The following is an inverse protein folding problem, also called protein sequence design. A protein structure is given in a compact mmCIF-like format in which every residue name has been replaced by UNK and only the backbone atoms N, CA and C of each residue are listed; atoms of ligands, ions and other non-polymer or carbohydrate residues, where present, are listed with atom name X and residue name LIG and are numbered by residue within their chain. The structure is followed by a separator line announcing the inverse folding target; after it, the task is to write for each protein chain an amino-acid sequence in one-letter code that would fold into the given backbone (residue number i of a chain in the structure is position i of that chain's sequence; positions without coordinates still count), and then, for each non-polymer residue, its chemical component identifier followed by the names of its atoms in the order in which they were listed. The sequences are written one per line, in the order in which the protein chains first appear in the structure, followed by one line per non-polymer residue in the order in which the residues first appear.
data_IF_067074630162
#
_entry.id   IF_067074630162
#
_cell.length_a   1.000
_cell.length_b   1.000
_cell.length_c   1.000
_cell.angle_alpha   90.00
_cell.angle_beta   90.00
_cell.angle_gamma   90.00
#
_symmetry.space_group_name_H-M   'P 1'
#
loop_
_entity.id
_entity.type
_entity.pdbx_description
1 polymer ?
#
# COMPACT_ATOMS: atom_id res chain seq x y z
N UNK A 1 5.46 8.28 25.83
CA UNK A 1 4.11 7.71 24.83
C UNK A 1 3.95 6.83 25.59
N UNK A 2 2.63 5.89 26.29
CA UNK A 2 1.97 5.03 26.33
C UNK A 2 1.60 3.81 24.84
N UNK A 3 1.86 2.80 25.78
CA UNK A 3 1.82 1.65 24.14
C UNK A 3 0.46 1.84 23.51
N UNK A 4 -0.75 2.01 24.12
CA UNK A 4 -1.88 2.58 23.28
C UNK A 4 -2.26 3.75 22.63
N UNK A 5 -1.24 4.98 22.82
CA UNK A 5 -1.69 6.29 22.74
C UNK A 5 -0.33 5.58 21.04
N UNK A 6 0.76 5.08 21.22
CA UNK A 6 1.35 4.89 20.21
C UNK A 6 0.90 3.84 18.92
N UNK A 7 -0.02 2.96 19.51
CA UNK A 7 -0.87 2.42 18.76
C UNK A 7 -1.86 2.89 17.84
N UNK A 8 -2.73 4.08 18.65
CA UNK A 8 -3.56 5.19 18.02
C UNK A 8 -2.67 5.88 16.68
N UNK A 9 -1.40 6.67 17.37
CA UNK A 9 -1.27 7.51 16.42
C UNK A 9 -0.74 6.29 15.12
N UNK A 10 -0.03 5.38 15.27
CA UNK A 10 0.60 4.41 14.42
C UNK A 10 -0.41 3.97 13.31
N UNK A 11 -1.93 3.74 14.08
CA UNK A 11 -3.54 3.46 12.78
C UNK A 11 -3.33 4.42 12.49
N UNK A 12 -3.36 6.02 12.55
CA UNK A 12 -3.97 7.02 12.06
C UNK A 12 -2.97 7.77 11.32
N UNK A 13 -2.02 7.51 11.29
CA UNK A 13 -0.77 7.20 10.60
C UNK A 13 -0.77 6.26 9.78
N UNK A 14 -0.70 5.30 9.55
CA UNK A 14 -1.45 4.02 8.21
C UNK A 14 -2.89 4.19 7.55
N UNK A 15 -4.00 5.08 8.38
CA UNK A 15 -5.25 5.22 7.52
C UNK A 15 -5.17 6.38 6.50
N UNK A 16 -3.77 7.72 6.98
CA UNK A 16 -4.15 8.56 6.51
C UNK A 16 -3.36 8.23 5.05
N UNK A 17 -2.47 7.43 5.50
CA UNK A 17 -1.18 7.06 4.17
C UNK A 17 -2.27 6.45 3.53
N UNK A 18 -2.81 5.54 3.90
CA UNK A 18 -3.55 4.34 2.81
C UNK A 18 -4.40 5.10 1.89
N UNK A 19 -4.91 6.11 3.05
CA UNK A 19 -5.91 6.50 2.01
C UNK A 19 -5.88 7.28 0.89
N UNK A 20 -4.76 8.32 1.55
CA UNK A 20 -4.35 9.47 0.57
C UNK A 20 -3.71 8.32 -0.76
N UNK A 21 -2.93 7.19 -0.35
CA UNK A 21 -2.68 6.63 -1.72
C UNK A 21 -3.76 6.03 -2.42
N UNK A 22 -4.74 5.21 -1.74
CA UNK A 22 -5.71 4.57 -2.55
C UNK A 22 -6.58 6.20 -3.59
N UNK A 23 -6.72 7.19 -2.94
CA UNK A 23 -7.03 8.37 -3.71
C UNK A 23 -6.46 8.93 -5.04
N UNK A 24 -5.34 8.90 -4.67
CA UNK A 24 -4.53 9.19 -5.69
C UNK A 24 -4.22 8.46 -7.19
N UNK A 25 -4.79 6.86 -6.65
CA UNK A 25 -5.09 6.33 -7.81
C UNK A 25 -6.47 6.48 -8.85
N UNK A 26 -7.10 7.35 -7.67
CA UNK A 26 -8.33 8.04 -8.72
C UNK A 26 -7.60 9.03 -9.84
N UNK A 27 -7.41 10.13 -9.11
CA UNK A 27 -6.66 11.88 -9.10
C UNK A 27 -5.86 11.52 -10.00
N UNK A 28 -4.97 10.51 -9.98
CA UNK A 28 -3.81 10.52 -11.26
C UNK A 28 -3.43 8.68 -11.52
N UNK A 29 -4.34 8.20 -11.89
CA UNK A 29 -4.32 6.94 -12.62
C UNK A 29 -3.27 6.34 -13.57
N UNK A 30 -2.65 7.46 -14.47
CA UNK A 30 -2.15 7.15 -15.26
C UNK A 30 -0.31 7.24 -14.52
N UNK A 31 -0.63 7.22 -13.17
CA UNK A 31 1.28 7.55 -12.39
C UNK A 31 1.50 5.82 -12.14
N UNK A 32 0.09 5.23 -12.29
CA UNK A 32 0.33 3.81 -11.55
C UNK A 32 0.16 2.95 -12.92
N UNK A 33 -0.89 3.15 -13.79
CA UNK A 33 -0.45 2.53 -15.43
C UNK A 33 0.68 2.90 -15.95
N UNK A 34 1.54 3.51 -15.42
CA UNK A 34 2.63 3.82 -16.02
C UNK A 34 3.48 2.49 -15.21
N UNK A 35 3.48 1.93 -14.31
CA UNK A 35 4.38 1.11 -13.42
C UNK A 35 3.75 -0.15 -13.71
N UNK A 36 2.37 -0.66 -14.16
CA UNK A 36 1.91 -2.02 -14.45
C UNK A 36 2.70 -2.62 -15.29
N UNK A 37 3.23 -3.96 -15.23
CA UNK A 37 3.95 -4.79 -16.32
C UNK A 37 2.78 -5.15 -17.30
N UNK A 38 3.12 -5.13 -18.56
CA UNK A 38 2.21 -5.49 -19.98
C UNK A 38 1.41 -6.89 -19.67
N UNK A 39 1.88 -7.37 -19.10
CA UNK A 39 1.14 -9.10 -18.72
C UNK A 39 -0.34 -9.14 -17.85
N UNK A 40 -0.66 -7.96 -17.22
CA UNK A 40 -1.77 -7.40 -16.03
C UNK A 40 -2.91 -6.82 -17.31
N UNK A 41 -4.13 -7.94 -17.16
CA UNK A 41 -4.83 -7.43 -17.78
C UNK A 41 -5.80 -6.29 -17.41
N UNK A 42 -6.62 -5.60 -18.06
CA UNK A 42 -7.01 -4.61 -17.42
C UNK A 42 -7.14 -3.30 -16.33
N UNK A 43 -5.41 -2.80 -17.09
CA UNK A 43 -4.79 -1.79 -16.40
C UNK A 43 -5.43 -0.87 -15.37
N UNK A 44 -6.27 -0.29 -15.90
CA UNK A 44 -6.95 0.86 -15.21
C UNK A 44 -8.01 0.03 -14.40
N UNK A 45 -8.61 -0.58 -14.56
CA UNK A 45 -10.12 -1.41 -13.25
C UNK A 45 -9.00 -1.70 -12.26
N UNK A 46 -7.87 -2.17 -12.65
CA UNK A 46 -6.93 -2.65 -11.54
C UNK A 46 -6.56 -1.85 -10.80
N UNK A 47 -5.91 -0.73 -11.69
CA UNK A 47 -5.54 0.82 -10.51
C UNK A 47 -6.64 1.56 -9.71
N UNK A 48 -7.77 1.55 -10.00
CA UNK A 48 -8.95 1.70 -9.31
C UNK A 48 -9.52 0.61 -8.56
N UNK A 49 -9.45 -0.84 -8.77
CA UNK A 49 -9.73 -1.50 -7.49
C UNK A 49 -8.62 -1.79 -6.46
N UNK A 50 -7.67 -1.24 -6.38
CA UNK A 50 -6.61 -1.16 -5.90
C UNK A 50 -6.79 -0.38 -4.91
N UNK A 51 -6.99 1.20 -5.45
CA UNK A 51 -7.38 2.33 -4.67
C UNK A 51 -8.46 2.06 -3.82
N UNK A 52 -9.38 1.45 -4.35
CA UNK A 52 -11.00 1.28 -2.88
C UNK A 52 -10.42 0.22 -2.34
N UNK A 53 -9.42 -0.61 -2.48
CA UNK A 53 -9.48 -1.48 -1.30
C UNK A 53 -8.61 -0.69 -0.45
N UNK A 54 -7.42 0.18 -1.02
CA UNK A 54 -6.55 1.05 0.31
C UNK A 54 -7.34 2.22 1.03
N UNK A 55 -8.17 2.64 0.17
CA UNK A 55 -9.14 3.39 0.87
C UNK A 55 -10.21 3.11 1.97
N UNK A 56 -10.51 1.89 1.81
CA UNK A 56 -11.91 0.78 2.47
C UNK A 56 -10.73 0.05 3.43
N UNK A 57 -9.46 -0.49 3.16
CA UNK A 57 -8.74 -0.90 4.20
C UNK A 57 -8.31 -0.05 5.05
N UNK A 58 -7.71 1.31 4.80
CA UNK A 58 -7.06 2.44 5.52
C UNK A 58 -8.24 3.12 6.42
N UNK A 59 -9.58 2.79 6.19
CA UNK A 59 -10.45 3.32 6.86
C UNK A 59 -11.33 2.54 8.19
N UNK A 60 -11.40 0.78 7.29
CA UNK A 60 -11.43 0.08 8.45
C UNK A 60 -10.37 -0.74 9.45
N UNK A 61 -9.23 -0.24 9.43
CA UNK A 61 -8.47 0.23 10.87
C UNK A 61 -8.60 0.91 11.54
N UNK A 62 -9.15 1.69 11.72
CA UNK A 62 -10.41 2.82 12.65
C UNK A 62 -11.31 2.10 13.24
N UNK A 63 -11.82 0.98 13.06
CA UNK A 63 -13.30 0.35 13.63
C UNK A 63 -12.28 -0.79 14.04
N UNK A 64 -12.31 -0.57 15.43
CA UNK A 64 -11.56 -2.15 15.95
C UNK A 64 -12.52 -3.17 15.94
N UNK A 65 -13.61 -3.52 15.25
CA UNK A 65 -14.02 -4.67 14.99
C UNK A 65 -13.79 -5.52 13.58
N UNK A 66 -13.47 -4.40 12.62
CA UNK A 66 -12.63 -4.75 11.40
C UNK A 66 -11.37 -4.62 11.56
N UNK A 67 -10.74 -4.11 12.06
CA UNK A 67 -9.36 -3.58 12.21
C UNK A 67 -8.36 -4.91 11.63
N UNK A 68 -8.22 -5.86 12.62
CA UNK A 68 -7.34 -6.94 12.07
C UNK A 68 -7.83 -7.64 10.63
N UNK A 69 -8.94 -7.55 10.10
CA UNK A 69 -10.05 -7.87 8.93
C UNK A 69 -8.98 -7.30 7.48
N UNK A 70 -9.04 -5.44 8.06
CA UNK A 70 -8.60 -4.54 7.14
C UNK A 70 -7.07 -5.08 6.80
N UNK A 71 -6.58 -5.52 7.95
CA UNK A 71 -5.33 -5.49 8.07
C UNK A 71 -4.48 -6.39 7.60
N UNK A 72 -5.36 -7.02 7.01
CA UNK A 72 -5.02 -8.74 6.22
C UNK A 72 -5.01 -8.22 4.91
N UNK A 73 -5.92 -7.41 4.64
CA UNK A 73 -6.65 -6.84 3.49
C UNK A 73 -5.33 -6.37 2.40
N UNK A 74 -4.85 -5.10 3.42
CA UNK A 74 -4.15 -4.09 3.75
C UNK A 74 -2.60 -4.84 3.03
N UNK A 75 -2.33 -6.01 3.83
CA UNK A 75 -1.64 -6.87 3.49
C UNK A 75 -1.22 -7.90 2.07
N UNK A 76 -2.46 -8.18 2.01
CA UNK A 76 -2.69 -9.30 0.83
C UNK A 76 -2.45 -8.16 -0.57
N UNK A 77 -2.85 -6.81 -0.38
CA UNK A 77 -2.71 -6.37 -1.54
C UNK A 77 -1.24 -5.44 -1.73
N UNK A 78 -0.82 -5.35 -0.67
CA UNK A 78 0.95 -5.42 -0.51
C UNK A 78 1.60 -6.43 -1.27
N UNK A 79 1.12 -7.34 -0.90
CA UNK A 79 1.17 -9.06 -1.78
C UNK A 79 1.79 -8.88 -2.93
N UNK A 80 -0.40 -8.34 -3.05
CA UNK A 80 -0.54 -8.65 -4.99
C UNK A 80 0.51 -7.31 -5.78
N UNK A 81 0.65 -6.06 -5.15
CA UNK A 81 1.57 -4.98 -5.89
C UNK A 81 2.74 -5.01 -6.31
N UNK A 82 3.78 -6.49 -5.22
CA UNK A 82 4.81 -6.59 -5.04
C UNK A 82 5.71 -6.73 -6.45
N UNK A 83 4.66 -7.45 -7.22
CA UNK A 83 5.34 -8.05 -8.94
C UNK A 83 5.76 -6.48 -9.92
N UNK A 84 4.62 -5.39 -9.12
CA UNK A 84 4.59 -4.40 -10.00
C UNK A 84 6.30 -3.54 -9.46
N UNK A 85 6.52 -3.59 -8.09
CA UNK A 85 7.55 -3.26 -7.85
C UNK A 85 8.32 -3.58 -8.26
N UNK A 86 8.73 -4.83 -8.34
CA UNK A 86 9.76 -5.87 -8.77
C UNK A 86 9.98 -5.43 -10.57
N UNK A 87 8.98 -5.39 -11.02
CA UNK A 87 9.07 -4.82 -12.54
C UNK A 87 9.67 -3.47 -12.57
N UNK A 88 9.12 -2.66 -11.53
CA UNK A 88 9.99 -1.42 -12.41
C UNK A 88 11.44 -1.06 -11.55
N UNK A 89 11.87 -2.05 -10.75
CA UNK A 89 12.97 -2.11 -10.33
C UNK A 89 13.91 -3.16 -11.36
N UNK A 90 13.38 -3.50 -12.18
CA UNK A 90 13.72 -4.56 -13.38
C UNK A 90 14.04 -3.86 -15.00
N UNK A 91 13.07 -2.71 -14.44
CA UNK A 91 13.28 -1.61 -15.80
C UNK A 91 13.16 -0.44 -15.64
N UNK A 92 14.46 -0.11 -15.02
CA UNK A 92 14.43 1.25 -15.09
C UNK A 92 14.22 2.20 -15.76
N UNK A 93 14.93 1.93 -17.19
CA UNK A 93 14.71 2.75 -18.67
C UNK A 93 13.30 3.21 -18.68
N UNK A 94 12.23 2.72 -18.17
CA UNK A 94 10.66 2.94 -18.59
C UNK A 94 10.31 3.69 -17.16
N UNK A 95 11.38 4.16 -16.78
CA UNK A 95 11.01 4.96 -15.27
C UNK A 95 12.40 6.40 -15.30
N UNK A 96 12.73 7.37 -16.56
CA UNK A 96 14.21 7.62 -16.35
C UNK A 96 13.73 9.26 -14.74
N UNK A 97 11.59 9.28 -14.75
CA UNK A 97 12.45 10.46 -14.06
C UNK A 97 12.72 9.94 -12.59
N UNK A 98 12.94 8.49 -12.02
CA UNK A 98 13.54 8.16 -11.65
C UNK A 98 14.98 7.59 -11.45
N UNK A 99 15.59 7.87 -10.24
CA UNK A 99 17.22 6.92 -10.30
C UNK A 99 17.40 5.66 -9.85
N UNK A 100 17.80 5.04 -10.57
CA UNK A 100 17.25 3.55 -10.18
C UNK A 100 17.75 3.21 -8.99
N UNK A 101 17.79 3.72 -7.48
CA UNK A 101 17.94 3.62 -6.35
C UNK A 101 16.72 3.76 -5.90
N UNK A 102 16.18 4.47 -6.42
CA UNK A 102 15.04 4.44 -5.85
C UNK A 102 13.90 3.47 -6.54
N UNK A 103 13.59 3.14 -7.10
CA UNK A 103 13.14 2.25 -7.20
C UNK A 103 13.74 0.92 -6.90
N UNK A 104 14.48 0.64 -6.31
CA UNK A 104 14.98 -0.78 -5.38
C UNK A 104 14.70 0.04 -3.81
N UNK A 105 14.99 0.80 -3.76
CA UNK A 105 14.29 1.52 -2.36
C UNK A 105 12.91 1.32 -1.75
N UNK A 106 12.17 1.41 -2.57
CA UNK A 106 10.46 1.17 -2.83
C UNK A 106 10.25 -0.08 -2.85
N UNK A 107 11.16 -1.49 -2.93
CA UNK A 107 11.12 -2.77 -3.08
C UNK A 107 11.68 -2.71 -1.80
N UNK A 108 12.00 -2.47 -0.88
CA UNK A 108 12.84 -3.20 0.05
C UNK A 108 11.78 -2.27 1.27
N UNK A 109 10.90 -1.30 0.90
CA UNK A 109 9.72 -0.60 1.45
C UNK A 109 9.05 -1.81 1.92
N UNK A 110 8.37 -2.44 0.57
CA UNK A 110 7.20 -3.84 0.85
C UNK A 110 6.91 -4.15 1.92
N UNK A 111 7.92 -5.22 2.22
CA UNK A 111 8.50 -5.81 3.54
C UNK A 111 7.93 -4.97 4.95
N UNK A 112 8.48 -3.66 4.83
CA UNK A 112 8.49 -2.46 5.90
C UNK A 112 7.30 -2.52 6.33
N UNK A 113 6.05 -2.12 4.60
CA UNK A 113 4.71 -1.51 5.29
C UNK A 113 4.21 -2.76 5.59
N UNK A 114 4.15 -4.26 5.34
CA UNK A 114 3.48 -5.42 5.61
C UNK A 114 3.94 -5.52 7.03
N UNK A 115 4.96 -5.07 7.78
CA UNK A 115 5.33 -4.82 9.05
C UNK A 115 4.64 -4.39 9.54
N UNK A 116 4.63 -3.40 9.16
CA UNK A 116 3.89 -1.67 9.99
C UNK A 116 2.56 -2.27 10.07
N UNK A 117 1.65 -2.68 9.10
CA UNK A 117 0.12 -2.91 9.10
C UNK A 117 0.15 -4.62 10.13
N UNK A 118 0.89 -4.94 10.08
CA UNK A 118 0.89 -6.19 11.23
C UNK A 118 0.89 -5.91 12.46
N UNK A 119 1.88 -4.95 12.65
CA UNK A 119 2.16 -4.50 14.32
C UNK A 119 1.37 -3.45 14.36
N UNK A 120 0.54 -2.81 13.52
CA UNK A 120 -0.80 -1.71 13.76
C UNK A 120 -2.00 -2.27 13.84
N UNK A 121 -1.97 -2.95 13.32
CA UNK A 121 -3.77 -3.55 12.95
C UNK A 121 -3.69 -4.84 13.63
N UNK A 122 -2.95 -5.70 12.91
CA UNK A 122 -3.01 -7.33 13.08
C UNK A 122 -2.15 -7.89 14.88
N UNK A 123 -1.38 -7.65 15.06
CA UNK A 123 -0.80 -8.30 16.54
C UNK A 123 -1.68 -7.61 17.49
N UNK A 124 -0.96 -8.92 18.44
CA UNK A 124 -2.47 -8.38 19.32
C UNK A 124 -3.14 -6.64 20.13
N UNK A 125 -4.12 -6.78 20.45
CA UNK A 125 -4.83 -5.44 20.59
C UNK A 125 -4.69 -4.84 21.90
N UNK A 126 -4.50 -6.22 22.72
CA UNK A 126 -4.39 -5.75 24.29
C UNK A 126 -3.58 -4.35 24.96
#
# INVERSE_FOLDING_TARGET
MSQSLRRKVSNWALTSFFVFAGVMHFVHPEWFLRAMPPCIPFPLEMVFISGVFEVLGGIGVQVHAARKFAGYGLIALLIAVFPVNIHMALHPEVFPQFPAVALYVRLLFQPLFILWVWSSAIRDQS
#
